data_IF_132795385535
#
_entry.id   IF_132795385535
#
_cell.length_a   1.000
_cell.length_b   1.000
_cell.length_c   1.000
_cell.angle_alpha   90.00
_cell.angle_beta   90.00
_cell.angle_gamma   90.00
#
_symmetry.space_group_name_H-M   'P 1'
#
loop_
_entity.id
_entity.type
_entity.pdbx_description
1 polymer ?
#
# COMPACT_ATOMS: atom_id res chain seq x y z
N UNK A 1 10.45 4.46 13.20
CA UNK A 1 11.03 4.97 12.64
C UNK A 1 11.11 5.10 10.73
N UNK A 2 10.43 6.06 10.27
CA UNK A 2 10.80 5.73 8.97
C UNK A 2 12.10 6.00 8.88
N UNK A 3 13.01 5.30 7.91
CA UNK A 3 14.44 5.62 7.81
C UNK A 3 14.75 6.98 7.40
N UNK A 4 13.73 7.36 6.15
CA UNK A 4 14.12 8.85 5.34
C UNK A 4 12.46 9.54 5.11
N UNK A 5 12.11 9.95 6.66
CA UNK A 5 10.58 10.61 6.60
C UNK A 5 10.45 11.72 5.53
N UNK A 6 11.59 12.77 5.06
CA UNK A 6 11.45 13.03 3.79
C UNK A 6 10.97 12.54 2.31
N UNK A 7 10.76 11.36 2.47
CA UNK A 7 10.58 10.16 0.75
C UNK A 7 9.28 9.65 1.74
N UNK A 8 9.09 9.93 2.83
CA UNK A 8 7.51 9.18 3.27
C UNK A 8 6.58 9.37 2.64
N UNK A 9 5.32 8.41 2.01
CA UNK A 9 4.56 8.46 1.39
C UNK A 9 2.99 7.92 2.87
N UNK A 10 1.71 8.93 2.65
CA UNK A 10 0.74 8.33 3.16
C UNK A 10 0.33 7.57 2.39
N UNK A 11 -0.03 6.21 2.56
CA UNK A 11 -1.01 5.03 1.98
C UNK A 11 -2.25 5.45 2.91
N UNK A 12 -3.35 5.93 2.37
CA UNK A 12 -4.54 5.96 3.00
C UNK A 12 -5.51 5.17 2.13
N UNK A 13 -6.05 3.69 2.89
CA UNK A 13 -7.28 2.96 2.21
C UNK A 13 -8.71 4.10 2.42
N UNK A 14 -9.41 3.65 1.53
CA UNK A 14 -10.68 4.21 1.35
C UNK A 14 -11.98 2.99 0.96
N UNK A 15 -12.91 2.85 1.63
CA UNK A 15 -14.17 2.12 1.17
C UNK A 15 -14.17 2.51 -0.20
N UNK A 16 -14.59 3.61 -0.64
CA UNK A 16 -15.51 3.68 -1.67
C UNK A 16 -14.66 4.80 -2.07
N UNK A 17 -14.39 5.23 -3.68
CA UNK A 17 -14.35 6.12 -4.37
C UNK A 17 -14.43 7.72 -4.00
N UNK A 18 -16.11 7.31 -3.77
CA UNK A 18 -16.87 8.72 -3.50
C UNK A 18 -16.20 8.91 -2.20
N UNK A 19 -16.04 8.67 -1.18
CA UNK A 19 -15.49 9.14 0.43
C UNK A 19 -14.22 9.50 -0.25
N UNK A 20 -13.22 8.57 -1.29
CA UNK A 20 -11.92 10.04 -1.76
C UNK A 20 -12.70 11.37 -2.12
N UNK A 21 -13.83 11.58 -3.03
CA UNK A 21 -13.83 12.72 -3.61
C UNK A 21 -14.42 13.46 -2.56
N UNK A 22 -15.05 13.10 -1.45
CA UNK A 22 -15.18 14.18 -0.53
C UNK A 22 -14.54 14.04 0.76
N UNK A 23 -13.45 13.57 0.89
CA UNK A 23 -12.81 13.98 1.49
C UNK A 23 -11.91 14.94 0.60
N UNK A 24 -11.36 14.65 -0.66
CA UNK A 24 -10.64 15.75 -1.58
C UNK A 24 -11.43 17.16 -0.85
N UNK A 25 -12.95 17.06 -1.40
CA UNK A 25 -13.53 18.82 -1.30
C UNK A 25 -13.88 18.94 -0.28
N UNK A 26 -13.43 18.47 1.10
CA UNK A 26 -13.68 18.61 2.22
C UNK A 26 -12.24 19.64 2.98
N UNK A 27 -12.96 20.35 3.81
CA UNK A 27 -11.59 21.16 4.55
C UNK A 27 -10.65 20.70 5.02
N UNK A 28 -11.15 19.10 5.64
CA UNK A 28 -10.27 18.10 6.03
C UNK A 28 -8.96 18.18 5.01
N UNK A 29 -8.81 17.81 3.86
CA UNK A 29 -8.16 18.00 2.91
C UNK A 29 -7.08 19.13 2.62
N UNK A 30 -7.24 19.99 3.00
CA UNK A 30 -6.45 21.09 3.12
C UNK A 30 -5.76 21.30 3.98
N UNK A 31 -6.50 20.86 5.33
CA UNK A 31 -5.44 20.83 6.33
C UNK A 31 -4.16 19.42 6.60
N UNK A 32 -5.03 18.55 5.89
CA UNK A 32 -4.20 17.39 5.70
C UNK A 32 -2.94 17.82 4.79
N UNK A 33 -3.18 18.27 3.72
CA UNK A 33 -2.15 18.54 2.78
C UNK A 33 -1.15 20.01 3.81
N UNK A 34 -1.87 20.81 4.16
CA UNK A 34 -1.05 22.08 4.82
C UNK A 34 0.24 21.54 5.77
N UNK A 35 -0.09 20.40 6.38
CA UNK A 35 0.50 19.69 7.40
C UNK A 35 1.80 18.69 6.66
N UNK A 36 1.74 19.00 5.47
CA UNK A 36 2.64 17.66 4.64
C UNK A 36 3.70 19.10 3.67
N UNK A 37 4.71 18.32 3.89
CA UNK A 37 5.86 19.22 3.55
C UNK A 37 5.39 19.37 1.85
N UNK A 38 5.65 20.24 1.36
CA UNK A 38 5.79 20.39 0.30
C UNK A 38 7.35 19.96 -0.74
N UNK A 39 7.44 18.90 -1.46
CA UNK A 39 8.25 18.25 -2.20
C UNK A 39 8.67 19.57 -3.05
N UNK A 40 9.81 20.33 -3.34
CA UNK A 40 10.19 21.34 -4.22
C UNK A 40 11.43 20.94 -4.43
N UNK A 41 12.09 20.56 -5.83
CA UNK A 41 13.29 20.37 -6.22
C UNK A 41 14.23 20.96 -5.62
N UNK A 42 14.28 21.89 -4.73
CA UNK A 42 14.94 23.02 -3.92
C UNK A 42 15.26 22.30 -2.22
N UNK A 43 16.65 21.90 -1.95
CA UNK A 43 16.86 21.29 -0.99
C UNK A 43 16.61 22.67 -0.01
N UNK A 44 15.51 22.14 0.96
CA UNK A 44 15.14 22.23 1.88
C UNK A 44 15.52 21.46 3.35
N UNK A 45 16.60 21.83 3.98
CA UNK A 45 17.24 20.98 4.62
C UNK A 45 16.13 21.27 6.35
N UNK A 46 14.91 20.22 6.28
CA UNK A 46 13.54 20.39 7.37
C UNK A 46 14.79 20.01 8.32
N UNK A 47 15.29 21.06 9.30
CA UNK A 47 15.45 20.17 10.69
C UNK A 47 14.39 20.62 11.49
N UNK A 48 13.56 19.32 12.27
CA UNK A 48 12.47 19.40 13.10
C UNK A 48 11.72 17.91 13.06
N UNK A 49 12.87 17.47 13.97
CA UNK A 49 12.22 16.09 14.95
C UNK A 49 11.55 16.81 15.61
N UNK A 50 11.21 18.01 15.73
CA UNK A 50 10.03 18.50 16.45
C UNK A 50 9.00 19.18 16.24
N UNK A 51 8.46 19.16 15.08
CA UNK A 51 7.00 19.55 14.29
C UNK A 51 5.99 18.42 14.48
N UNK A 52 6.11 16.64 14.09
CA UNK A 52 5.21 16.89 14.90
C UNK A 52 4.80 16.31 15.50
N UNK A 53 5.40 16.84 16.97
CA UNK A 53 4.85 16.83 18.23
C UNK A 53 3.88 18.03 19.11
N UNK A 54 3.94 19.10 18.05
CA UNK A 54 3.02 19.96 18.26
C UNK A 54 2.06 20.18 17.78
N UNK A 55 1.13 19.51 17.71
CA UNK A 55 -0.31 19.27 17.45
C UNK A 55 -1.07 19.95 17.89
N UNK A 56 -0.94 21.73 17.98
CA UNK A 56 -2.05 22.43 18.70
C UNK A 56 -2.57 23.66 17.46
N UNK A 57 -3.79 22.89 17.78
CA UNK A 57 -5.38 24.09 16.76
C UNK A 57 -4.88 25.15 17.38
N UNK A 58 -4.09 26.46 16.52
CA UNK A 58 -4.71 28.03 16.56
C UNK A 58 -3.31 28.55 15.85
N UNK A 59 -3.69 28.79 14.09
CA UNK A 59 -3.63 29.89 13.75
C UNK A 59 -4.11 29.54 12.13
N UNK A 60 -5.09 30.51 12.07
CA UNK A 60 -5.94 30.92 10.76
C UNK A 60 -5.39 31.45 9.82
N UNK A 61 -5.71 31.39 8.50
CA UNK A 61 -5.58 32.55 7.77
C UNK A 61 -4.01 32.75 6.57
N UNK A 62 -3.82 32.00 5.80
CA UNK A 62 -2.82 32.17 4.75
C UNK A 62 -3.43 31.21 3.28
N UNK A 63 -4.50 32.10 2.35
CA UNK A 63 -4.45 31.80 1.45
C UNK A 63 -3.75 31.33 0.20
N UNK A 64 -3.37 30.14 -0.10
CA UNK A 64 -2.70 29.90 -0.97
C UNK A 64 -3.12 28.86 -2.04
N UNK A 65 -3.06 29.45 -3.34
CA UNK A 65 -3.69 28.89 -4.61
C UNK A 65 -4.36 27.15 -4.09
N UNK A 66 -4.70 26.37 -4.98
CA UNK A 66 -5.14 25.16 -4.83
C UNK A 66 -4.01 24.04 -5.46
N UNK A 67 -2.91 23.58 -4.52
CA UNK A 67 -2.13 22.73 -4.65
C UNK A 67 -2.66 21.86 -5.83
N UNK A 68 -1.65 21.05 -6.51
CA UNK A 68 -1.67 20.20 -7.93
C UNK A 68 -2.14 18.88 -7.34
N UNK A 69 -2.94 18.69 -7.28
CA UNK A 69 -3.58 17.11 -6.57
C UNK A 69 -1.87 16.03 -6.58
N UNK A 70 -1.97 16.50 -5.12
CA UNK A 70 -0.96 15.77 -4.09
C UNK A 70 -1.40 13.93 -4.03
N UNK A 71 -2.51 13.58 -5.04
CA UNK A 71 -3.33 12.53 -4.49
C UNK A 71 -2.64 11.41 -5.66
N UNK A 72 -2.26 10.51 -5.47
CA UNK A 72 -2.67 9.52 -6.60
C UNK A 72 -3.15 8.03 -6.62
N UNK A 73 -4.59 8.16 -6.67
CA UNK A 73 -5.70 7.57 -6.73
C UNK A 73 -5.60 5.83 -7.12
N UNK A 74 -5.41 4.79 -6.68
CA UNK A 74 -5.22 3.51 -6.72
C UNK A 74 -6.56 2.98 -6.64
N UNK A 75 -6.94 1.63 -7.39
CA UNK A 75 -7.79 0.75 -7.58
C UNK A 75 -7.40 -0.65 -7.44
N UNK A 76 -7.99 -1.82 -6.42
CA UNK A 76 -7.24 -2.84 -6.74
C UNK A 76 -7.74 -3.50 -7.88
N UNK A 77 -6.53 -4.23 -8.49
CA UNK A 77 -7.37 -5.03 -10.33
C UNK A 77 -7.89 -6.51 -9.77
N UNK A 78 -7.76 -7.07 -8.04
CA UNK A 78 -8.37 -8.38 -7.60
C UNK A 78 -9.34 -7.80 -6.97
N UNK A 79 -10.27 -8.67 -6.39
CA UNK A 79 -11.44 -8.43 -5.43
C UNK A 79 -10.68 -8.79 -4.22
N UNK A 80 -9.24 -9.40 -3.97
CA UNK A 80 -8.38 -9.60 -2.88
C UNK A 80 -8.61 -8.44 -2.06
N UNK A 81 -9.14 -8.21 -0.85
CA UNK A 81 -8.84 -7.27 0.16
C UNK A 81 -7.25 -7.18 0.39
N UNK A 82 -6.72 -5.95 0.82
CA UNK A 82 -5.68 -5.25 1.16
C UNK A 82 -5.06 -5.97 2.38
N UNK A 83 -5.52 -7.11 2.44
CA UNK A 83 -4.58 -8.22 3.60
C UNK A 83 -2.92 -7.25 3.43
N UNK A 84 -2.51 -6.55 4.40
CA UNK A 84 -0.99 -6.13 5.21
C UNK A 84 -0.63 -5.74 3.99
N UNK A 85 -0.12 -4.84 2.65
CA UNK A 85 1.32 -4.44 2.64
C UNK A 85 2.45 -3.98 3.30
N UNK A 86 1.38 -4.08 4.60
CA UNK A 86 2.50 -3.67 6.00
C UNK A 86 3.71 -4.65 5.69
N UNK A 87 5.42 -4.16 5.72
CA UNK A 87 5.96 -4.34 5.93
C UNK A 87 7.23 -3.75 4.68
N UNK A 88 8.19 -4.87 4.54
CA UNK A 88 9.13 -4.59 3.09
C UNK A 88 8.49 -5.08 1.73
N UNK A 89 8.35 -4.16 0.75
CA UNK A 89 8.04 -4.28 0.00
C UNK A 89 8.52 -4.15 -1.54
N UNK A 90 8.62 -4.65 -2.56
CA UNK A 90 9.23 -3.73 -3.87
C UNK A 90 8.34 -3.40 -5.02
N UNK A 91 8.37 -2.10 -4.61
CA UNK A 91 7.05 -1.53 -5.76
C UNK A 91 7.51 -1.71 -7.07
N UNK A 92 6.95 -2.10 -7.97
CA UNK A 92 7.47 -2.17 -9.40
C UNK A 92 5.99 -1.55 -10.23
N UNK A 93 6.13 -0.16 -10.82
CA UNK A 93 5.05 0.54 -11.64
C UNK A 93 5.20 -0.09 -13.08
N UNK A 94 4.27 -0.12 -13.73
CA UNK A 94 4.47 -0.85 -15.29
C UNK A 94 3.40 0.42 -16.26
N UNK A 95 3.82 0.46 -17.25
CA UNK A 95 2.90 1.31 -18.44
C UNK A 95 2.70 0.62 -19.55
N UNK A 96 1.18 0.55 -19.15
CA UNK A 96 0.53 0.07 -20.98
C UNK A 96 0.38 1.46 -21.89
N UNK A 97 0.83 1.63 -23.33
CA UNK A 97 0.63 2.16 -23.68
C UNK A 97 -0.67 2.39 -24.82
N UNK A 98 -2.10 1.89 -24.36
CA UNK A 98 -3.05 2.12 -24.23
C UNK A 98 -4.36 2.52 -23.17
N UNK A 99 -5.42 2.85 -23.12
CA UNK A 99 -6.52 2.80 -22.09
C UNK A 99 -6.91 0.90 -22.47
N UNK A 100 -6.99 0.93 -21.38
CA UNK A 100 -7.46 -0.80 -21.18
C UNK A 100 -8.63 -0.43 -20.50
N UNK A 101 -9.94 -1.37 -21.17
CA UNK A 101 -11.31 -1.52 -20.42
C UNK A 101 -11.65 -2.49 -19.31
N UNK A 102 -11.12 -3.74 -20.11
CA UNK A 102 -11.24 -4.61 -19.06
C UNK A 102 -9.37 -4.95 -18.35
N UNK A 103 -9.02 -4.03 -17.37
CA UNK A 103 -8.14 -4.09 -16.29
C UNK A 103 -7.62 -5.35 -15.73
N UNK A 104 -8.93 -6.49 -15.23
CA UNK A 104 -8.77 -7.16 -14.55
C UNK A 104 -7.97 -8.42 -15.37
N UNK A 105 -8.89 -8.69 -16.93
CA UNK A 105 -8.78 -9.25 -18.02
C UNK A 105 -7.34 -9.45 -18.59
N UNK A 106 -6.81 -8.09 -18.57
CA UNK A 106 -5.37 -7.90 -19.08
C UNK A 106 -4.76 -8.54 -17.98
N UNK A 107 -5.16 -8.26 -16.53
CA UNK A 107 -3.84 -8.37 -15.66
C UNK A 107 -3.54 -10.03 -15.41
N UNK A 108 -4.67 -10.78 -15.62
CA UNK A 108 -5.33 -11.74 -15.51
C UNK A 108 -3.63 -12.72 -17.19
N UNK A 109 -4.58 -12.16 -18.19
CA UNK A 109 -3.58 -12.39 -18.69
C UNK A 109 -2.29 -12.72 -19.58
N UNK A 110 -1.93 -11.32 -18.97
CA UNK A 110 -0.40 -10.66 -19.44
C UNK A 110 0.55 -10.71 -18.33
N UNK A 111 -0.17 -10.38 -16.61
CA UNK A 111 0.84 -10.22 -15.23
C UNK A 111 0.61 -11.47 -14.30
N UNK A 112 -0.06 -12.28 -14.34
CA UNK A 112 -0.57 -13.24 -13.04
C UNK A 112 0.46 -14.48 -13.13
N UNK A 113 0.12 -15.24 -14.60
CA UNK A 113 0.93 -16.28 -14.70
C UNK A 113 2.62 -15.76 -14.64
N UNK A 114 3.25 -14.44 -14.99
CA UNK A 114 4.62 -14.78 -14.69
C UNK A 114 4.87 -13.95 -13.09
N UNK A 115 3.89 -13.16 -12.36
CA UNK A 115 4.22 -12.79 -10.83
C UNK A 115 3.45 -13.82 -10.22
N UNK A 116 2.60 -14.12 -10.31
CA UNK A 116 1.80 -14.76 -9.49
C UNK A 116 2.40 -15.95 -8.92
N UNK A 117 3.68 -16.46 -9.45
CA UNK A 117 4.76 -17.76 -8.38
C UNK A 117 6.08 -16.77 -8.47
N UNK A 118 6.29 -15.71 -8.65
CA UNK A 118 7.64 -15.37 -9.09
C UNK A 118 8.17 -15.31 -7.93
N UNK A 119 9.68 -15.35 -7.59
CA UNK A 119 10.71 -15.63 -7.19
C UNK A 119 11.88 -15.10 -7.55
N UNK A 120 12.72 -13.95 -7.21
CA UNK A 120 14.13 -13.09 -7.38
C UNK A 120 14.95 -14.98 -6.79
N UNK A 121 16.03 -15.16 -8.12
CA UNK A 121 16.84 -15.81 -7.27
C UNK A 121 17.56 -15.43 -6.37
N UNK A 122 18.23 -16.43 -5.44
CA UNK A 122 18.65 -16.09 -4.43
C UNK A 122 17.98 -16.02 -3.28
N UNK A 123 16.58 -16.11 -3.36
CA UNK A 123 15.06 -16.18 -2.26
C UNK A 123 14.07 -17.51 -2.10
N UNK A 124 14.49 -18.54 -3.21
CA UNK A 124 14.43 -19.90 -3.11
C UNK A 124 13.57 -20.41 -1.94
N UNK A 125 14.18 -20.31 -0.57
CA UNK A 125 14.20 -20.62 0.49
C UNK A 125 12.97 -20.27 1.00
N UNK A 126 12.02 -19.50 0.79
CA UNK A 126 10.71 -18.89 0.32
C UNK A 126 9.76 -19.73 -0.36
N UNK A 127 10.22 -21.13 -0.69
CA UNK A 127 9.16 -21.64 -1.58
C UNK A 127 9.37 -23.36 -0.42
N UNK A 128 10.09 -23.53 0.41
CA UNK A 128 10.18 -24.50 1.02
C UNK A 128 9.21 -24.55 2.29
N UNK A 129 7.84 -23.20 2.26
CA UNK A 129 7.25 -23.75 3.53
C UNK A 129 5.85 -23.73 2.63
N UNK A 130 5.21 -25.18 3.33
CA UNK A 130 4.36 -25.47 3.21
C UNK A 130 3.03 -24.32 2.05
N UNK A 131 2.81 -23.72 3.18
CA UNK A 131 1.67 -22.82 2.71
C UNK A 131 2.28 -21.66 1.80
N UNK A 132 3.26 -21.39 1.03
CA UNK A 132 4.01 -20.72 0.37
C UNK A 132 3.22 -20.23 -1.02
N UNK A 133 2.47 -21.36 -1.34
CA UNK A 133 1.05 -21.31 -2.58
C UNK A 133 0.43 -20.14 -2.35
N UNK A 134 0.01 -20.28 -1.14
CA UNK A 134 -1.28 -19.14 -0.78
C UNK A 134 -0.93 -18.25 0.43
N UNK A 135 0.47 -17.96 -0.15
CA UNK A 135 1.02 -16.52 0.85
C UNK A 135 1.73 -15.63 0.12
N UNK A 136 1.69 -16.29 -1.24
CA UNK A 136 2.38 -15.35 -1.77
C UNK A 136 1.89 -14.03 -2.34
N UNK A 137 1.94 -13.13 -1.69
CA UNK A 137 0.67 -11.91 -1.67
C UNK A 137 1.71 -11.09 -3.07
N UNK A 138 1.61 -10.79 -3.95
CA UNK A 138 1.14 -9.51 -4.60
C UNK A 138 0.22 -9.09 -4.54
N UNK A 139 0.38 -7.94 -4.46
CA UNK A 139 -1.13 -7.40 -4.42
C UNK A 139 -0.82 -5.85 -5.81
N UNK A 140 -1.90 -5.94 -6.74
CA UNK A 140 -2.16 -5.40 -7.93
C UNK A 140 -2.89 -4.06 -7.98
N UNK A 141 -2.76 -3.23 -8.14
CA UNK A 141 -3.52 -1.76 -8.32
C UNK A 141 -3.31 -0.91 -9.60
N UNK A 142 -4.26 -0.82 -9.83
CA UNK A 142 -4.27 0.40 -11.28
C UNK A 142 -4.57 1.95 -10.64
N UNK A 143 -3.69 2.84 -11.81
CA UNK A 143 -3.78 3.83 -11.25
C UNK A 143 -5.28 4.69 -12.14
N UNK A 144 -6.15 5.10 -11.22
CA UNK A 144 -7.61 5.93 -11.52
C UNK A 144 -7.34 7.51 -12.33
N UNK A 145 -6.38 8.02 -11.33
CA UNK A 145 -6.43 9.47 -11.76
C UNK A 145 -4.74 9.89 -12.08
N UNK A 146 -4.30 10.07 -13.03
CA UNK A 146 -2.77 10.72 -13.18
C UNK A 146 -2.68 11.63 -12.22
N UNK A 147 -1.15 11.64 -11.81
CA UNK A 147 -0.84 12.83 -11.20
C UNK A 147 0.76 13.39 -11.22
N UNK A 148 1.07 14.45 -10.81
CA UNK A 148 2.47 15.01 -11.30
C UNK A 148 3.64 13.95 -10.78
N UNK A 149 3.18 12.79 -10.27
CA UNK A 149 4.17 11.69 -9.98
C UNK A 149 4.40 10.84 -11.43
N UNK A 150 3.28 10.57 -11.77
CA UNK A 150 2.86 9.84 -13.42
C UNK A 150 3.62 10.71 -14.08
N UNK A 151 3.78 11.82 -14.24
CA UNK A 151 3.80 12.61 -15.47
C UNK A 151 5.37 12.83 -15.42
N UNK A 152 6.43 12.74 -14.43
CA UNK A 152 7.72 12.57 -13.86
C UNK A 152 8.68 11.36 -13.92
N UNK A 153 7.76 10.50 -14.42
CA UNK A 153 7.96 8.96 -13.84
C UNK A 153 7.98 8.69 -15.42
N UNK A 154 6.77 8.87 -16.06
CA UNK A 154 6.28 7.68 -17.36
C UNK A 154 6.41 9.40 -18.50
N UNK A 155 6.31 10.53 -18.29
CA UNK A 155 6.39 11.63 -19.38
C UNK A 155 4.97 11.95 -19.16
N UNK A 156 4.68 13.44 -19.76
CA UNK A 156 3.28 14.06 -20.18
C UNK A 156 2.52 13.06 -20.94
N UNK A 157 1.18 12.48 -21.06
CA UNK A 157 0.78 12.50 -21.64
C UNK A 157 0.70 13.58 -23.02
N UNK A 158 1.23 13.18 -23.91
CA UNK A 158 0.74 13.86 -25.12
C UNK A 158 -0.80 13.80 -25.31
N UNK A 159 -1.80 15.31 -25.60
CA UNK A 159 -2.66 15.32 -26.38
C UNK A 159 -2.53 15.39 -27.89
N UNK A 160 -2.81 14.06 -28.56
CA UNK A 160 -2.94 14.17 -29.63
C UNK A 160 -4.35 13.54 -30.12
N UNK A 161 -4.88 14.36 -31.11
CA UNK A 161 -6.71 14.00 -31.32
C UNK A 161 -6.86 13.08 -31.61
N UNK A 162 -6.51 11.35 -31.69
CA UNK A 162 -6.93 10.75 -31.62
C UNK A 162 -7.08 9.68 -30.50
N UNK A 163 -8.64 9.23 -30.11
CA UNK A 163 -9.42 8.81 -29.28
C UNK A 163 -8.30 7.34 -28.62
N UNK A 164 -7.94 6.63 -29.07
CA UNK A 164 -6.51 5.49 -28.70
C UNK A 164 -5.35 6.29 -27.68
N UNK A 165 -4.99 7.24 -27.49
CA UNK A 165 -4.11 7.96 -26.37
C UNK A 165 -4.31 7.66 -25.46
N UNK A 166 -5.10 6.98 -24.40
CA UNK A 166 -5.20 6.76 -23.55
C UNK A 166 -4.10 5.60 -22.92
N UNK A 167 -3.71 6.04 -21.55
CA UNK A 167 -2.11 5.21 -21.12
C UNK A 167 -2.98 4.45 -19.94
N UNK A 168 -2.77 3.24 -18.53
CA UNK A 168 -2.92 2.58 -18.07
C UNK A 168 -1.49 1.98 -17.35
N UNK A 169 -1.94 2.58 -15.97
CA UNK A 169 -0.48 2.02 -15.07
C UNK A 169 -1.14 0.88 -14.06
N UNK A 170 -0.01 0.39 -14.00
CA UNK A 170 -0.58 -1.13 -13.23
C UNK A 170 0.77 -0.94 -12.07
N UNK A 171 0.53 -0.83 -10.54
CA UNK A 171 1.31 -1.33 -9.43
C UNK A 171 1.94 -2.02 -8.83
N UNK A 172 2.61 -2.39 -9.05
CA UNK A 172 2.74 -4.33 -8.45
C UNK A 172 3.26 -3.74 -7.08
N UNK A 173 2.98 -4.78 -5.82
CA UNK A 173 3.73 -4.63 -4.55
C UNK A 173 3.98 -6.23 -4.74
N UNK A 174 5.33 -6.45 -4.76
CA UNK A 174 5.61 -7.73 -4.30
C UNK A 174 6.45 -7.31 -2.66
N UNK A 175 5.31 -8.35 -1.87
CA UNK A 175 5.47 -8.20 -0.30
C UNK A 175 6.59 -9.19 -0.02
N UNK A 176 7.57 -9.20 0.97
CA UNK A 176 8.48 -9.64 1.08
C UNK A 176 8.25 -10.55 3.06
N UNK A 177 7.47 -12.20 2.66
CA UNK A 177 6.80 -12.67 3.94
C UNK A 177 7.92 -12.63 4.84
N UNK A 178 8.60 -11.52 6.05
CA UNK A 178 8.79 -12.06 6.89
C UNK A 178 8.86 -12.98 8.01
N UNK A 179 8.05 -13.67 8.15
CA UNK A 179 7.37 -14.90 8.48
C UNK A 179 8.19 -16.01 8.14
N UNK A 180 8.29 -15.70 6.31
CA UNK A 180 9.13 -17.27 5.65
C UNK A 180 10.43 -16.90 5.68
N UNK A 181 10.97 -16.03 6.79
CA UNK A 181 12.22 -15.83 6.63
C UNK A 181 12.94 -14.61 5.52
N UNK A 182 11.77 -14.05 4.97
CA UNK A 182 12.50 -12.62 4.58
C UNK A 182 12.95 -11.76 5.27
N UNK A 183 13.93 -11.67 6.05
CA UNK A 183 14.55 -10.27 6.34
C UNK A 183 14.73 -9.30 5.94
N UNK A 184 14.60 -8.50 6.23
CA UNK A 184 15.07 -7.06 5.50
C UNK A 184 16.70 -6.92 5.00
N UNK A 185 17.93 -8.11 5.82
CA UNK A 185 19.20 -8.13 5.01
C UNK A 185 18.89 -9.20 3.88
N UNK A 186 18.71 -10.11 4.14
CA UNK A 186 18.20 -11.02 3.26
C UNK A 186 17.49 -10.44 1.79
N UNK A 187 16.91 -9.16 2.09
CA UNK A 187 15.86 -9.05 0.81
C UNK A 187 17.01 -7.50 0.66
N UNK A 188 17.77 -7.31 1.13
CA UNK A 188 19.36 -6.02 1.03
C UNK A 188 19.80 -6.89 0.02
N UNK A 189 20.44 -8.08 0.25
CA UNK A 189 21.31 -9.23 -0.22
C UNK A 189 20.75 -9.33 -1.31
N UNK A 190 19.37 -9.63 -1.52
CA UNK A 190 19.03 -9.67 -2.98
C UNK A 190 18.89 -9.17 -3.79
N UNK A 191 18.54 -7.80 -3.48
CA UNK A 191 18.67 -6.45 -4.06
C UNK A 191 19.89 -5.93 -4.97
N UNK A 192 21.04 -6.64 -3.51
CA UNK A 192 22.42 -6.37 -4.30
C UNK A 192 22.73 -7.67 -5.25
N UNK A 193 21.97 -8.63 -5.18
CA UNK A 193 22.72 -9.00 -6.21
C UNK A 193 22.62 -9.70 -7.65
N UNK A 194 23.30 -9.72 -8.62
CA UNK A 194 23.06 -9.38 -9.90
C UNK A 194 21.91 -10.16 -10.41
N UNK A 195 22.16 -11.88 -10.24
CA UNK A 195 20.90 -13.24 -10.79
C UNK A 195 19.73 -12.39 -9.99
N UNK A 196 19.45 -12.33 -8.93
CA UNK A 196 18.21 -11.91 -8.41
C UNK A 196 17.69 -9.97 -9.49
N UNK A 197 18.68 -9.79 -9.54
CA UNK A 197 18.08 -8.38 -10.54
C UNK A 197 17.98 -8.72 -11.89
N UNK A 198 18.99 -9.68 -12.40
CA UNK A 198 18.72 -10.46 -13.84
C UNK A 198 17.42 -11.02 -13.74
N UNK A 199 16.75 -11.91 -12.87
CA UNK A 199 15.25 -12.71 -12.66
C UNK A 199 14.25 -11.94 -12.89
N UNK A 200 14.82 -10.57 -12.07
CA UNK A 200 13.80 -9.66 -12.11
C UNK A 200 13.53 -9.09 -13.47
N UNK A 201 14.26 -8.68 -14.20
CA UNK A 201 14.16 -8.23 -15.99
C UNK A 201 13.89 -9.35 -16.08
N UNK A 202 14.06 -10.74 -16.56
CA UNK A 202 13.45 -11.76 -17.35
C UNK A 202 12.15 -11.67 -17.02
N UNK A 203 11.59 -11.83 -15.99
CA UNK A 203 9.97 -11.76 -15.65
C UNK A 203 9.38 -10.42 -16.01
N UNK A 204 10.31 -9.26 -15.70
CA UNK A 204 9.54 -7.85 -16.45
C UNK A 204 9.77 -8.15 -18.34
N UNK A 205 10.48 -8.72 -18.75
CA UNK A 205 10.90 -8.77 -20.35
C UNK A 205 9.69 -9.87 -20.66
N UNK A 206 9.07 -10.74 -20.17
CA UNK A 206 7.72 -11.57 -19.92
C UNK A 206 6.62 -10.62 -20.56
N UNK A 207 6.47 -9.58 -19.61
CA UNK A 207 5.04 -8.93 -19.77
C UNK A 207 5.35 -7.90 -20.63
N UNK A 208 6.51 -7.90 -21.05
CA UNK A 208 7.03 -6.29 -22.24
C UNK A 208 6.56 -7.41 -23.96
N UNK A 209 5.57 -7.62 -24.61
CA UNK A 209 4.52 -6.53 -24.46
C UNK A 209 3.51 -7.44 -23.50
N UNK A 210 2.33 -6.42 -22.46
CA UNK A 210 1.93 -5.28 -23.15
C UNK A 210 2.43 -3.70 -22.48
N UNK A 211 3.24 -4.09 -22.09
CA UNK A 211 3.84 -3.11 -21.26
C UNK A 211 5.38 -2.52 -22.17
N UNK A 212 5.08 -1.17 -22.14
CA UNK A 212 6.14 -0.21 -22.53
C UNK A 212 7.59 0.28 -21.92
N UNK A 213 7.47 0.37 -20.54
CA UNK A 213 8.36 1.16 -19.74
C UNK A 213 7.44 0.47 -18.17
N UNK A 214 8.81 0.56 -17.18
CA UNK A 214 8.35 0.19 -16.25
C UNK A 214 9.89 0.88 -15.06
N UNK A 215 9.11 1.06 -13.49
CA UNK A 215 10.24 1.48 -12.38
C UNK A 215 10.09 0.42 -11.46
N UNK A 216 11.22 0.78 -10.60
CA UNK A 216 10.74 -0.09 -9.78
C UNK A 216 11.67 0.51 -8.09
N UNK A 217 10.71 0.53 -6.77
CA UNK A 217 11.37 1.45 -5.84
C UNK A 217 11.04 0.13 -4.68
N UNK A 218 11.77 0.55 -3.38
CA UNK A 218 11.76 -0.18 -2.28
C UNK A 218 11.38 0.36 -1.06
N UNK A 219 10.23 -0.14 -0.34
CA UNK A 219 8.86 0.74 -0.02
C UNK A 219 9.85 0.09 1.56
N UNK A 220 9.12 0.98 3.09
CA UNK A 220 9.31 0.34 4.20
C UNK A 220 7.59 0.88 4.81
N UNK A 221 6.37 -0.09 4.20
CA UNK A 221 5.20 0.57 4.87
C UNK A 221 5.29 -0.04 6.27
N UNK A 222 4.25 0.90 7.18
CA UNK A 222 4.24 1.08 8.57
C UNK A 222 2.85 1.08 8.97
N UNK A 223 1.88 0.82 9.74
CA UNK A 223 1.21 1.17 9.97
C UNK A 223 0.72 2.35 11.03
N UNK A 224 0.36 3.78 10.49
CA UNK A 224 -0.15 4.50 11.50
C UNK A 224 -0.40 3.98 12.95
N UNK A 225 0.16 4.36 13.74
CA UNK A 225 -0.80 4.02 15.33
C UNK A 225 -1.53 4.44 15.20
N UNK A 226 -2.87 3.30 15.65
CA UNK A 226 -4.54 4.25 15.91
C UNK A 226 -4.34 4.69 17.16
N UNK A 227 -4.40 6.33 16.96
CA UNK A 227 -5.09 6.63 18.18
C UNK A 227 -6.39 6.99 18.29
N UNK A 228 -6.53 5.06 18.93
CA UNK A 228 -8.26 5.03 19.55
C UNK A 228 -8.29 6.71 20.15
N UNK A 229 -9.90 7.05 20.21
CA UNK A 229 -10.68 8.31 21.32
C UNK A 229 -10.20 7.21 22.55
N UNK A 230 -10.50 7.92 23.78
CA UNK A 230 -10.35 7.06 24.65
C UNK A 230 -11.95 6.52 24.70
N UNK A 231 -12.37 5.10 24.78
CA UNK A 231 -13.41 4.17 24.83
C UNK A 231 -14.39 5.02 25.57
N UNK A 232 -15.36 5.53 24.89
CA UNK A 232 -16.84 5.91 25.54
C UNK A 232 -16.58 4.83 27.03
N UNK A 233 -16.87 5.66 28.12
CA UNK A 233 -17.46 4.79 29.14
C UNK A 233 -18.58 4.02 29.21
N UNK A 234 -18.44 2.08 29.14
CA UNK A 234 -19.80 2.19 28.42
C UNK A 234 -20.76 1.83 29.20
N UNK A 235 -22.28 2.34 28.51
CA UNK A 235 -23.33 2.57 29.78
C UNK A 235 -23.45 1.35 30.63
N UNK A 236 -23.70 1.35 31.69
CA UNK A 236 -23.48 0.29 33.05
C UNK A 236 -24.78 -0.68 32.25
N UNK A 237 -25.55 -0.42 31.67
CA UNK A 237 -26.63 -1.64 31.01
C UNK A 237 -25.83 -2.77 29.75
N UNK A 238 -24.83 -1.73 28.86
CA UNK A 238 -24.23 -2.80 27.87
C UNK A 238 -23.15 -3.45 28.70
N UNK A 239 -22.61 -2.91 29.69
CA UNK A 239 -21.20 -3.65 30.70
C UNK A 239 -21.86 -5.52 31.36
N UNK A 240 -23.00 -4.66 31.92
CA UNK A 240 -24.04 -6.03 32.09
C UNK A 240 -24.69 -7.24 30.98
N UNK A 241 -24.83 -6.57 29.65
CA UNK A 241 -25.03 -7.26 28.81
C UNK A 241 -23.38 -8.29 28.78
N UNK A 242 -22.24 -7.56 28.03
CA UNK A 242 -20.77 -8.15 28.03
C UNK A 242 -20.80 -9.18 29.05
N UNK A 243 -20.92 -8.57 30.55
CA UNK A 243 -20.63 -9.94 31.40
C UNK A 243 -21.55 -10.81 31.38
N UNK A 244 -23.23 -10.49 31.08
CA UNK A 244 -23.74 -11.88 30.90
C UNK A 244 -23.57 -12.92 29.93
N UNK A 245 -22.91 -12.04 28.48
CA UNK A 245 -22.46 -13.38 27.49
C UNK A 245 -21.32 -13.93 28.03
N UNK A 246 -20.05 -12.86 28.28
CA UNK A 246 -19.05 -14.11 28.80
C UNK A 246 -19.38 -14.87 29.88
N UNK A 247 -20.53 -15.05 30.60
CA UNK A 247 -20.76 -15.82 31.73
C UNK A 247 -21.27 -16.91 31.00
N UNK A 248 -22.50 -16.30 30.14
CA UNK A 248 -22.56 -17.78 29.17
C UNK A 248 -21.91 -18.82 28.31
N UNK A 249 -20.70 -17.84 27.38
CA UNK A 249 -19.83 -18.39 26.82
C UNK A 249 -19.19 -19.46 27.71
N UNK A 250 -18.53 -18.71 28.80
CA UNK A 250 -18.22 -20.02 29.78
C UNK A 250 -18.92 -21.18 30.57
N UNK A 251 -19.69 -20.86 30.70
CA UNK A 251 -20.61 -22.18 30.72
C UNK A 251 -21.23 -22.74 29.78
N UNK A 252 -20.91 -22.58 28.19
CA UNK A 252 -20.62 -23.69 27.07
C UNK A 252 -19.85 -24.32 27.09
N UNK A 253 -18.99 -23.14 27.51
CA UNK A 253 -16.90 -24.11 27.46
C UNK A 253 -16.78 -25.38 28.23
N UNK A 254 -17.47 -24.85 29.50
CA UNK A 254 -17.38 -25.73 30.77
C UNK A 254 -18.31 -26.92 30.33
N UNK A 255 -19.32 -26.99 30.15
CA UNK A 255 -20.62 -28.04 29.29
C UNK A 255 -20.25 -28.76 28.53
N UNK A 256 -19.15 -28.51 27.31
CA UNK A 256 -18.63 -29.32 26.46
C UNK A 256 -17.03 -29.59 26.67
N UNK A 257 -17.04 -29.85 28.10
CA UNK A 257 -15.36 -29.99 28.35
C UNK A 257 -14.10 -29.33 27.93
N UNK A 258 -14.39 -28.33 27.12
CA UNK A 258 -13.23 -26.84 27.49
C UNK A 258 -12.71 -26.43 28.43
N UNK A 259 -11.78 -26.64 29.18
CA UNK A 259 -11.05 -25.96 30.27
C UNK A 259 -10.71 -25.07 29.36
N UNK A 260 -10.97 -23.86 30.71
CA UNK A 260 -10.51 -22.26 29.67
C UNK A 260 -9.11 -22.53 30.57
N UNK A 261 -8.00 -22.86 29.99
CA UNK A 261 -6.52 -23.15 30.63
C UNK A 261 -5.69 -23.40 29.48
N UNK A 262 -5.72 -24.27 29.09
CA UNK A 262 -4.43 -24.91 27.77
C UNK A 262 -4.51 -23.40 26.30
N UNK A 263 -4.74 -22.36 27.43
CA UNK A 263 -3.22 -21.38 26.08
C UNK A 263 -1.99 -21.03 26.80
N UNK A 264 -0.88 -21.80 26.31
CA UNK A 264 0.42 -21.99 26.64
C UNK A 264 1.46 -23.16 26.10
N UNK A 265 1.07 -23.34 25.42
CA UNK A 265 2.23 -23.27 24.46
C UNK A 265 2.35 -23.68 22.78
#
# INVERSE_FOLDING_TARGET
MVETPEQAAYIIEWATLDDVKNFQSSPACAEFLRNLPEYDDSQVFIESRSALRRLTLEEASVSLPPAPSRFLTLKHVTEAVTSKVEGRVTFTTFLVPRKVDDVGGMWNDHFKSVFGTFIPRGSEFITWHRDFRFKFSAVWFWVLTEDHWVGKRFGKLEQTQEDDQGRTIFCHFHLWPRRLGATPEREEASAADPQARESWNQAIAQVMPPATAWEQERWDIREVPRFYPPEPELDPKELEYEQEQQRRLEEYLQFHGFEVGERSQ
#
